data_IF_535211801923
#
_entry.id   IF_535211801923
#
_cell.length_a   1.000
_cell.length_b   1.000
_cell.length_c   1.000
_cell.angle_alpha   90.00
_cell.angle_beta   90.00
_cell.angle_gamma   90.00
#
_symmetry.space_group_name_H-M   'P 1'
#
loop_
_entity.id
_entity.type
_entity.pdbx_description
1 polymer ?
#
# COMPACT_ATOMS: atom_id res chain seq x y z
N UNK A 1 3.61 -26.64 16.85
CA UNK A 1 5.15 -27.32 16.58
C UNK A 1 5.28 -25.53 14.71
N UNK A 2 5.92 -24.91 14.57
CA UNK A 2 5.98 -24.79 13.87
C UNK A 2 7.42 -24.02 13.36
N UNK A 3 7.60 -24.91 12.25
CA UNK A 3 8.48 -24.88 11.14
C UNK A 3 9.31 -23.71 10.59
N UNK A 4 10.20 -23.15 11.02
CA UNK A 4 10.89 -21.82 10.50
C UNK A 4 11.75 -22.56 9.04
N UNK A 5 11.67 -22.38 7.97
CA UNK A 5 12.48 -22.79 7.13
C UNK A 5 13.39 -21.71 6.79
N UNK A 6 14.90 -21.84 6.97
CA UNK A 6 16.00 -20.70 6.54
C UNK A 6 16.50 -21.71 5.25
N UNK A 7 16.89 -21.40 4.35
CA UNK A 7 17.60 -21.37 2.78
C UNK A 7 19.05 -22.53 3.97
N UNK A 8 19.01 -23.65 3.91
CA UNK A 8 20.33 -24.17 3.90
C UNK A 8 20.44 -24.83 5.50
N UNK A 9 19.70 -25.36 6.12
CA UNK A 9 19.62 -26.11 7.76
C UNK A 9 18.24 -26.17 8.10
N UNK A 10 18.06 -27.47 8.92
CA UNK A 10 17.20 -27.41 10.23
C UNK A 10 17.65 -26.93 11.25
N UNK A 11 16.83 -26.12 11.76
CA UNK A 11 17.07 -25.77 13.02
C UNK A 11 17.02 -26.72 13.71
N UNK A 12 17.72 -26.80 15.24
CA UNK A 12 17.23 -27.98 15.91
C UNK A 12 15.64 -27.27 16.22
N UNK A 13 14.93 -27.93 17.10
CA UNK A 13 14.06 -27.36 17.33
C UNK A 13 14.39 -26.59 19.22
N UNK A 14 13.87 -25.40 18.84
CA UNK A 14 13.88 -24.43 20.38
C UNK A 14 12.91 -25.09 21.06
N UNK A 15 14.17 -26.23 22.33
CA UNK A 15 13.81 -26.69 23.79
C UNK A 15 13.16 -26.02 24.65
N UNK A 16 12.63 -25.29 24.72
CA UNK A 16 11.83 -24.50 25.75
C UNK A 16 11.59 -25.42 27.16
N UNK A 17 12.28 -23.86 28.29
CA UNK A 17 11.92 -24.77 29.97
C UNK A 17 10.63 -24.85 29.83
N UNK A 18 9.48 -25.62 30.91
CA UNK A 18 8.81 -25.54 31.42
C UNK A 18 8.14 -23.78 31.76
N UNK A 19 9.03 -23.32 32.92
CA UNK A 19 8.90 -21.79 33.17
C UNK A 19 9.20 -20.67 32.02
N UNK A 20 10.23 -21.50 31.05
CA UNK A 20 10.07 -19.95 29.57
C UNK A 20 8.71 -20.30 28.84
N UNK A 21 7.81 -21.86 28.85
CA UNK A 21 6.15 -21.98 28.58
C UNK A 21 5.61 -21.09 29.14
N UNK A 22 5.48 -21.11 30.28
CA UNK A 22 4.49 -20.09 31.68
C UNK A 22 4.82 -19.02 30.74
N UNK A 23 6.14 -18.37 31.16
CA UNK A 23 6.21 -17.25 30.78
C UNK A 23 5.69 -16.60 29.61
N UNK A 24 5.90 -17.14 28.34
CA UNK A 24 5.47 -17.11 26.99
C UNK A 24 3.56 -17.35 26.96
N UNK A 25 3.30 -17.97 27.75
CA UNK A 25 1.71 -17.89 27.51
C UNK A 25 1.18 -16.88 28.28
N UNK A 26 1.87 -16.24 29.50
CA UNK A 26 1.60 -15.57 30.14
C UNK A 26 1.64 -13.68 29.37
N UNK A 27 2.44 -13.37 28.70
CA UNK A 27 2.78 -12.64 27.61
C UNK A 27 1.86 -13.00 26.14
N UNK A 28 1.53 -14.09 26.03
CA UNK A 28 1.01 -14.29 24.82
C UNK A 28 -0.58 -13.42 25.41
N UNK A 29 -1.24 -13.94 27.09
CA UNK A 29 -2.01 -13.72 27.17
C UNK A 29 -2.49 -11.87 27.61
N UNK A 30 -1.18 -11.27 27.72
CA UNK A 30 -0.87 -9.63 27.83
C UNK A 30 -1.40 -9.44 27.01
N UNK A 31 -0.54 -9.99 26.18
CA UNK A 31 -1.06 -9.27 24.09
C UNK A 31 -2.17 -9.63 24.07
N UNK A 32 -3.24 -10.74 24.18
CA UNK A 32 -4.45 -10.46 23.57
C UNK A 32 -5.30 -9.77 24.16
N UNK A 33 -5.02 -9.53 25.80
CA UNK A 33 -5.97 -8.82 26.50
C UNK A 33 -5.76 -6.93 25.80
N UNK A 34 -4.75 -6.42 25.58
CA UNK A 34 -4.29 -5.38 24.93
C UNK A 34 -4.82 -5.19 23.80
N UNK A 35 -4.92 -6.16 22.59
CA UNK A 35 -5.76 -5.97 21.58
C UNK A 35 -7.13 -5.78 21.75
N UNK A 36 -7.61 -6.82 22.61
CA UNK A 36 -9.37 -6.35 23.12
C UNK A 36 -9.31 -5.38 23.68
N UNK A 37 -8.45 -4.45 24.22
CA UNK A 37 -8.88 -3.04 24.92
C UNK A 37 -8.98 -2.43 23.37
N UNK A 38 -8.14 -2.44 22.95
CA UNK A 38 -7.61 -1.60 21.74
C UNK A 38 -8.86 -1.83 20.51
N UNK A 39 -9.50 -2.54 20.76
CA UNK A 39 -10.99 -2.76 19.61
C UNK A 39 -11.81 -2.24 20.73
N UNK A 40 -12.00 -2.72 21.75
CA UNK A 40 -13.04 -2.28 22.56
C UNK A 40 -13.58 -0.55 22.47
N UNK A 41 -12.02 0.40 22.09
CA UNK A 41 -11.60 1.70 22.21
C UNK A 41 -12.32 2.39 21.01
N UNK A 42 -11.97 1.31 20.11
CA UNK A 42 -12.17 1.88 18.58
C UNK A 42 -13.58 1.94 18.19
N UNK A 43 -14.40 0.72 18.73
CA UNK A 43 -15.63 0.26 18.68
C UNK A 43 -16.72 1.67 19.44
N UNK A 44 -15.97 1.85 20.48
CA UNK A 44 -16.55 2.95 21.48
C UNK A 44 -16.69 4.26 20.67
N UNK A 45 -15.40 4.63 19.80
CA UNK A 45 -14.65 6.05 19.89
C UNK A 45 -15.27 6.93 18.33
N UNK A 46 -15.19 5.77 17.16
CA UNK A 46 -15.38 5.67 15.86
C UNK A 46 -16.27 4.54 15.28
N UNK A 47 -17.25 4.99 14.60
CA UNK A 47 -18.34 4.63 13.99
C UNK A 47 -17.83 3.65 12.70
N UNK A 48 -16.57 4.66 12.02
CA UNK A 48 -15.64 4.04 10.54
C UNK A 48 -15.54 3.17 11.14
N UNK A 49 -14.44 3.22 12.23
CA UNK A 49 -13.23 2.58 12.81
C UNK A 49 -14.15 1.10 13.16
N UNK A 50 -15.57 1.30 14.23
CA UNK A 50 -16.20 0.04 14.22
C UNK A 50 -16.21 -0.92 13.12
N UNK A 51 -17.01 -0.19 12.49
CA UNK A 51 -17.60 -1.43 11.17
C UNK A 51 -16.70 -1.82 10.74
N UNK A 52 -15.31 -1.32 10.21
CA UNK A 52 -14.10 -1.72 9.25
C UNK A 52 -13.80 -2.81 10.39
N UNK A 53 -13.67 -2.80 11.67
CA UNK A 53 -12.79 -3.59 12.38
C UNK A 53 -13.98 -4.98 12.91
N UNK A 54 -15.32 -4.61 12.72
CA UNK A 54 -15.93 -5.79 13.05
C UNK A 54 -16.26 -6.54 11.82
N UNK A 55 -16.28 -5.88 10.62
CA UNK A 55 -15.77 -6.51 9.08
C UNK A 55 -14.89 -7.70 8.92
N UNK A 56 -14.05 -6.56 9.41
CA UNK A 56 -12.35 -8.08 9.75
C UNK A 56 -12.76 -8.88 10.25
N UNK A 57 -13.56 -8.81 11.22
CA UNK A 57 -13.52 -9.89 12.26
C UNK A 57 -14.33 -10.87 11.49
N UNK A 58 -15.66 -10.52 11.17
CA UNK A 58 -16.62 -11.27 10.46
C UNK A 58 -15.98 -12.14 9.32
N UNK A 59 -14.80 -11.55 8.64
CA UNK A 59 -14.13 -11.96 7.37
C UNK A 59 -12.88 -13.28 7.91
N UNK A 60 -12.88 -13.44 9.35
CA UNK A 60 -11.89 -14.37 10.02
C UNK A 60 -10.63 -13.90 10.26
N UNK A 61 -10.10 -12.59 10.09
CA UNK A 61 -8.98 -12.13 10.22
C UNK A 61 -9.19 -11.74 11.77
N UNK A 62 -7.59 -12.64 12.08
CA UNK A 62 -6.92 -12.25 13.62
C UNK A 62 -6.18 -11.28 13.73
N UNK A 63 -6.20 -10.67 14.78
CA UNK A 63 -5.40 -9.37 15.31
C UNK A 63 -4.55 -9.34 16.30
N UNK A 64 -2.93 -9.55 16.19
CA UNK A 64 -2.32 -9.59 17.21
C UNK A 64 -0.97 -9.17 16.88
N UNK A 65 -0.79 -8.83 18.77
CA UNK A 65 0.57 -8.35 18.75
C UNK A 65 2.04 -8.90 18.43
N UNK A 66 2.88 -9.05 17.48
CA UNK A 66 4.05 -9.87 17.43
C UNK A 66 4.93 -9.01 17.94
N UNK A 67 6.14 -9.73 17.83
CA UNK A 67 7.42 -8.88 18.32
C UNK A 67 8.13 -7.00 17.67
N UNK A 68 9.25 -7.10 17.88
CA UNK A 68 9.95 -5.80 17.22
C UNK A 68 9.17 -5.91 15.61
N UNK A 69 8.95 -4.87 15.31
CA UNK A 69 8.57 -4.81 14.21
C UNK A 69 9.98 -3.44 12.85
N UNK A 70 10.38 -2.73 13.82
CA UNK A 70 11.34 -2.10 13.45
C UNK A 70 10.59 -0.82 13.22
N UNK A 71 10.28 -0.14 11.87
CA UNK A 71 9.77 1.20 11.63
C UNK A 71 8.01 0.59 11.12
N UNK A 72 7.60 -0.32 11.05
CA UNK A 72 6.39 -0.81 10.77
C UNK A 72 5.51 -0.79 12.15
N UNK A 73 4.38 -0.54 12.07
CA UNK A 73 3.77 -0.30 13.21
C UNK A 73 2.41 -1.83 13.11
N UNK A 74 1.88 -2.48 11.87
CA UNK A 74 1.43 -3.16 11.51
C UNK A 74 1.56 -3.58 9.93
N UNK A 75 1.13 -4.88 9.76
CA UNK A 75 1.00 -5.43 8.45
C UNK A 75 -0.26 -6.13 8.63
N UNK A 76 -1.23 -6.54 7.85
CA UNK A 76 -1.78 -7.42 7.09
C UNK A 76 -1.24 -8.32 6.09
N UNK A 77 -1.53 -9.70 6.68
CA UNK A 77 -1.02 -10.42 5.87
C UNK A 77 -2.84 -11.48 4.92
N UNK A 78 -2.37 -11.09 4.09
CA UNK A 78 -3.93 -11.84 3.32
C UNK A 78 -3.95 -13.60 2.97
N UNK A 79 -2.91 -14.28 2.95
CA UNK A 79 -3.02 -15.68 3.00
C UNK A 79 -3.22 -16.13 4.45
N UNK A 80 -2.84 -15.83 5.58
CA UNK A 80 -2.75 -15.86 6.71
C UNK A 80 -4.31 -15.24 7.50
N UNK A 81 -4.97 -14.30 6.95
CA UNK A 81 -5.73 -13.48 7.69
C UNK A 81 -5.49 -12.56 8.54
N UNK A 82 -4.35 -12.49 8.91
CA UNK A 82 -3.60 -12.20 10.36
C UNK A 82 -3.14 -10.70 9.80
N UNK A 83 -3.77 -9.53 10.83
CA UNK A 83 -3.45 -7.89 10.76
C UNK A 83 -2.05 -8.50 12.41
N UNK A 84 -1.00 -8.24 11.99
CA UNK A 84 0.29 -8.11 13.15
C UNK A 84 0.44 -6.83 12.99
N UNK A 85 0.51 -6.59 14.82
CA UNK A 85 0.96 -5.51 15.60
C UNK A 85 2.55 -5.30 15.91
N UNK A 86 2.81 -4.36 15.96
CA UNK A 86 3.95 -3.80 16.86
C UNK A 86 4.42 -3.64 17.78
N UNK A 87 4.53 -4.70 19.03
CA UNK A 87 4.69 -4.68 20.65
C UNK A 87 5.42 -3.10 21.30
N UNK A 88 6.35 -2.34 20.04
CA UNK A 88 7.13 -0.99 20.66
C UNK A 88 6.06 -0.14 20.47
N UNK A 89 5.14 -0.25 19.27
CA UNK A 89 4.10 0.95 19.59
C UNK A 89 2.71 1.22 20.54
N UNK A 90 2.85 2.19 20.98
CA UNK A 90 2.25 2.66 21.63
C UNK A 90 0.85 2.66 21.39
N UNK A 91 -0.21 2.32 22.26
CA UNK A 91 -1.78 2.43 21.92
C UNK A 91 -2.04 3.50 21.26
N UNK A 92 -1.84 4.74 21.44
CA UNK A 92 -2.22 5.78 20.40
C UNK A 92 -2.00 5.43 18.89
N UNK A 93 -0.78 5.01 18.80
CA UNK A 93 -0.27 4.73 17.63
C UNK A 93 -0.98 3.09 17.29
N UNK A 94 -1.33 2.18 17.73
CA UNK A 94 -2.14 1.05 17.14
C UNK A 94 -3.49 1.10 17.20
N UNK A 95 -4.36 1.84 17.89
CA UNK A 95 -5.51 2.19 17.05
C UNK A 95 -5.57 2.88 15.99
N UNK A 96 -5.05 3.62 15.83
CA UNK A 96 -5.48 4.17 14.12
C UNK A 96 -4.92 2.72 13.22
N UNK A 97 -3.78 2.25 13.41
CA UNK A 97 -2.85 1.19 12.47
C UNK A 97 -3.89 0.02 12.43
N UNK A 98 -4.88 -0.40 13.87
CA UNK A 98 -5.26 -1.66 13.63
C UNK A 98 -6.58 -1.24 12.19
N UNK A 99 -7.01 -0.29 12.77
CA UNK A 99 -8.12 0.62 11.81
C UNK A 99 -7.76 0.58 10.16
N UNK A 100 -6.36 0.57 9.62
CA UNK A 100 -5.43 0.91 8.58
C UNK A 100 -5.08 -0.67 8.32
N UNK A 101 -4.84 -1.72 9.08
CA UNK A 101 -4.69 -3.24 8.46
C UNK A 101 -5.91 -4.14 8.57
N UNK A 102 -6.76 -3.69 9.07
CA UNK A 102 -8.59 -3.94 8.93
C UNK A 102 -8.57 -3.63 7.79
N UNK A 103 -8.90 -2.54 7.21
CA UNK A 103 -9.03 -2.07 5.73
C UNK A 103 -8.95 -2.47 4.52
N UNK A 104 -7.45 -3.10 4.71
CA UNK A 104 -6.92 -3.97 3.80
C UNK A 104 -7.50 -5.37 3.83
N UNK A 105 -8.11 -5.83 4.29
CA UNK A 105 -8.88 -7.22 4.44
C UNK A 105 -10.09 -7.31 3.41
N UNK A 106 -10.50 -5.84 3.39
CA UNK A 106 -11.81 -5.73 2.28
C UNK A 106 -11.74 -5.41 1.36
N UNK A 107 -9.97 -5.14 1.03
CA UNK A 107 -9.51 -4.62 -0.39
C UNK A 107 -8.64 -5.97 -1.17
N UNK A 108 -9.28 -6.30 -2.25
CA UNK A 108 -8.59 -7.36 -3.52
C UNK A 108 -7.79 -6.54 -4.53
N UNK A 109 -6.45 -6.43 -4.16
CA UNK A 109 -5.24 -5.87 -4.66
C UNK A 109 -5.03 -6.80 -6.06
N UNK A 110 -4.64 -6.53 -7.07
CA UNK A 110 -4.46 -7.38 -8.29
C UNK A 110 -2.96 -7.95 -7.87
N UNK A 111 -2.11 -7.17 -7.74
CA UNK A 111 -0.79 -7.58 -7.44
C UNK A 111 -0.47 -8.68 -8.19
N UNK A 112 -0.48 -7.93 -9.47
CA UNK A 112 -0.48 -9.59 -10.71
C UNK A 112 0.93 -9.01 -11.85
N UNK A 113 2.21 -9.85 -11.87
CA UNK A 113 2.63 -9.60 -13.11
C UNK A 113 2.29 -9.47 -14.05
N UNK A 114 1.57 -10.55 -14.37
CA UNK A 114 0.15 -9.88 -15.92
C UNK A 114 -0.09 -8.33 -16.37
N UNK A 115 -0.04 -8.03 -15.19
CA UNK A 115 -0.44 -6.38 -15.64
C UNK A 115 1.24 -5.11 -15.55
N UNK A 116 0.92 -3.92 -16.32
CA UNK A 116 2.02 -3.23 -16.44
C UNK A 116 2.59 -3.03 -14.92
N UNK A 117 3.69 -2.31 -15.20
CA UNK A 117 4.22 -1.84 -13.74
C UNK A 117 3.60 -0.32 -13.24
N UNK A 118 3.00 0.49 -14.48
CA UNK A 118 1.79 1.64 -14.60
C UNK A 118 0.36 1.08 -13.48
N UNK A 119 0.35 -0.39 -13.94
CA UNK A 119 -1.51 -0.70 -13.05
C UNK A 119 -0.88 -0.92 -11.81
N UNK A 120 -0.30 -1.98 -11.51
CA UNK A 120 0.82 -2.09 -10.24
C UNK A 120 0.83 -0.85 -9.31
N UNK A 121 1.58 -0.24 -9.85
CA UNK A 121 2.02 1.32 -8.84
C UNK A 121 0.73 2.10 -8.34
N UNK A 122 -0.82 2.21 -9.86
CA UNK A 122 -1.14 2.55 -9.67
C UNK A 122 -2.77 2.10 -8.83
N UNK A 123 -2.33 0.31 -8.94
CA UNK A 123 -3.62 -0.16 -7.60
C UNK A 123 -2.85 0.14 -6.18
N UNK A 124 -1.38 -0.23 -6.06
CA UNK A 124 -1.04 0.12 -4.95
C UNK A 124 -1.30 1.65 -4.15
N UNK A 125 -0.94 2.38 -4.98
CA UNK A 125 -1.49 3.78 -4.49
C UNK A 125 -2.92 3.83 -4.10
N UNK A 126 -3.50 3.43 -4.85
CA UNK A 126 -5.19 3.70 -4.54
C UNK A 126 -5.23 2.93 -3.50
N UNK A 127 -5.29 1.43 -3.25
CA UNK A 127 -5.45 0.81 -1.64
C UNK A 127 -4.78 1.08 -0.84
N UNK A 128 -3.57 2.22 -0.87
CA UNK A 128 -3.07 2.47 0.07
C UNK A 128 -3.36 4.10 1.05
N UNK A 129 -3.83 4.56 -0.27
CA UNK A 129 -4.75 6.21 0.06
C UNK A 129 -5.96 5.87 0.73
N UNK A 130 -6.78 4.53 -0.11
CA UNK A 130 -8.31 4.24 0.76
C UNK A 130 -8.03 3.56 2.45
N UNK A 131 -6.93 3.24 2.56
CA UNK A 131 -6.64 2.32 3.84
C UNK A 131 -6.32 3.76 4.67
N UNK A 132 -5.03 4.34 4.13
CA UNK A 132 -4.85 5.84 5.13
C UNK A 132 -6.22 7.02 5.57
N UNK A 133 -6.82 7.19 4.21
CA UNK A 133 -8.32 7.61 4.03
C UNK A 133 -9.37 7.51 5.36
N UNK A 134 -9.45 5.79 4.85
CA UNK A 134 -10.45 5.53 6.25
C UNK A 134 -10.02 5.36 7.74
N UNK A 135 -8.47 4.98 7.78
CA UNK A 135 -7.78 5.62 9.34
C UNK A 135 -8.14 6.94 9.56
N UNK A 136 -7.50 7.83 8.51
CA UNK A 136 -8.24 9.60 8.96
C UNK A 136 -9.52 9.67 8.85
N UNK A 137 -10.75 9.55 8.24
CA UNK A 137 -11.75 9.34 8.93
C UNK A 137 -12.37 9.02 10.47
N UNK A 138 -11.89 7.48 10.92
CA UNK A 138 -11.61 6.74 12.03
C UNK A 138 -11.24 7.64 13.22
N UNK A 139 -10.00 8.11 12.68
CA UNK A 139 -9.18 8.99 13.65
C UNK A 139 -10.24 10.53 13.74
N UNK A 140 -10.58 11.16 13.19
CA UNK A 140 -11.29 12.20 12.96
C UNK A 140 -12.30 12.17 14.11
N UNK A 141 -12.96 10.80 13.93
CA UNK A 141 -14.36 10.36 14.85
C UNK A 141 -13.75 10.59 16.26
N UNK A 142 -12.39 9.93 16.03
CA UNK A 142 -12.12 9.63 17.86
C UNK A 142 -11.43 10.51 18.88
N UNK A 143 -11.00 11.80 17.72
CA UNK A 143 -10.48 13.02 18.30
C UNK A 143 -10.43 13.75 19.44
N UNK A 144 -12.26 13.26 20.31
CA UNK A 144 -12.24 14.18 21.39
C UNK A 144 -12.32 12.50 22.91
N UNK A 145 -12.24 11.58 22.16
CA UNK A 145 -11.67 10.41 22.77
C UNK A 145 -10.76 9.80 23.23
N UNK A 146 -9.97 10.15 22.06
CA UNK A 146 -8.61 9.90 22.15
C UNK A 146 -7.91 10.42 21.79
N UNK A 147 -7.84 12.03 22.22
CA UNK A 147 -6.67 13.10 21.58
C UNK A 147 -5.42 12.38 21.21
N UNK A 148 -4.73 11.47 21.70
CA UNK A 148 -3.72 11.23 21.36
C UNK A 148 -3.17 10.43 20.49
N UNK A 149 -4.12 9.56 20.11
CA UNK A 149 -3.84 9.53 18.83
C UNK A 149 -4.34 10.01 17.59
N UNK A 150 -5.57 11.00 17.35
CA UNK A 150 -5.26 12.13 16.59
C UNK A 150 -4.12 12.89 16.46
N UNK A 151 -3.42 13.19 17.32
CA UNK A 151 -2.28 14.27 17.64
C UNK A 151 -1.03 13.21 16.93
N UNK A 152 -0.84 11.96 17.05
CA UNK A 152 0.11 11.02 16.61
C UNK A 152 -0.41 10.81 14.87
N UNK A 153 -1.61 10.61 14.96
CA UNK A 153 -1.84 10.67 13.08
C UNK A 153 -1.55 12.26 12.43
N UNK A 154 -1.89 12.83 12.98
CA UNK A 154 -1.85 14.55 12.66
C UNK A 154 -0.48 14.70 12.51
N UNK A 155 0.58 14.24 13.94
CA UNK A 155 2.01 14.38 13.24
C UNK A 155 2.55 13.56 12.48
N UNK A 156 2.08 12.48 11.48
CA UNK A 156 2.53 11.59 10.60
C UNK A 156 1.91 12.53 9.40
N UNK A 157 0.29 12.54 8.93
CA UNK A 157 -0.62 12.63 8.39
C UNK A 157 -1.16 13.92 8.52
N UNK A 158 -0.64 14.68 8.82
CA UNK A 158 -1.24 16.22 8.93
C UNK A 158 -1.86 16.79 7.43
N UNK A 159 -1.59 16.82 6.77
CA UNK A 159 -1.99 16.94 5.29
C UNK A 159 -3.56 16.21 5.28
N UNK A 160 -3.63 14.79 5.24
CA UNK A 160 -4.63 14.59 5.02
C UNK A 160 -5.89 14.87 6.46
N UNK A 161 -5.41 14.88 7.14
CA UNK A 161 -6.51 15.43 8.48
C UNK A 161 -6.70 16.57 8.16
N UNK A 162 -6.18 17.98 7.45
CA UNK A 162 -6.64 18.98 7.00
C UNK A 162 -7.61 18.84 6.22
N UNK A 163 -7.12 18.48 4.77
CA UNK A 163 -8.13 18.20 3.86
C UNK A 163 -9.41 17.21 4.10
N UNK A 164 -9.16 16.30 5.15
CA UNK A 164 -10.59 15.88 5.83
C UNK A 164 -11.70 16.83 6.67
N UNK A 165 -11.28 17.61 7.29
CA UNK A 165 -11.76 18.69 8.65
C UNK A 165 -12.09 19.67 7.71
N UNK A 166 -11.21 20.10 6.16
CA UNK A 166 -11.31 21.41 6.15
C UNK A 166 -12.86 20.54 4.82
N UNK A 167 -12.93 19.88 4.34
CA UNK A 167 -14.05 19.19 3.52
C UNK A 167 -15.61 19.30 4.59
N UNK A 168 -15.61 18.10 5.33
CA UNK A 168 -16.18 17.95 6.63
C UNK A 168 -16.91 19.12 6.89
N UNK A 169 -15.64 20.20 7.49
CA UNK A 169 -16.20 21.55 7.82
C UNK A 169 -17.18 22.39 7.19
N UNK A 170 -17.08 22.57 5.70
CA UNK A 170 -17.63 22.96 4.58
C UNK A 170 -19.30 22.15 4.13
N UNK A 171 -19.12 20.78 4.24
CA UNK A 171 -20.37 20.17 3.15
C UNK A 171 -21.17 18.97 4.93
N UNK A 172 -20.76 18.95 5.61
CA UNK A 172 -20.88 17.51 6.72
C UNK A 172 -20.89 15.79 6.20
N UNK A 173 -20.10 15.87 5.09
CA UNK A 173 -20.55 14.80 4.31
C UNK A 173 -19.24 14.39 4.57
N UNK A 174 -19.07 12.88 5.07
CA UNK A 174 -18.04 12.26 5.42
C UNK A 174 -17.42 11.49 4.25
N UNK A 175 -18.12 11.13 3.33
CA UNK A 175 -17.39 10.23 2.21
C UNK A 175 -16.49 11.05 1.46
N UNK A 176 -17.20 12.64 1.29
CA UNK A 176 -16.41 13.56 0.39
C UNK A 176 -15.41 13.95 1.29
N UNK A 177 -15.10 13.94 2.63
CA UNK A 177 -14.22 14.81 3.26
C UNK A 177 -13.59 13.28 3.55
N UNK A 178 -13.38 12.16 3.40
CA UNK A 178 -13.00 11.07 2.78
C UNK A 178 -12.31 10.97 1.57
N UNK A 179 -12.70 11.52 0.25
CA UNK A 179 -12.45 11.62 -0.48
C UNK A 179 -11.66 12.54 -0.91
N UNK A 180 -11.13 13.74 -0.01
CA UNK A 180 -10.50 14.59 -0.32
C UNK A 180 -9.16 14.17 0.51
N UNK A 181 -9.14 13.59 1.93
CA UNK A 181 -8.15 12.66 2.58
C UNK A 181 -7.18 11.87 1.43
N UNK A 182 -8.02 11.13 0.92
CA UNK A 182 -7.90 9.87 -0.03
C UNK A 182 -6.51 10.86 -1.60
N UNK A 183 -7.24 11.66 -1.66
CA UNK A 183 -6.36 12.73 -2.54
C UNK A 183 -4.96 13.42 -1.98
N UNK A 184 -4.96 13.81 -0.82
CA UNK A 184 -4.28 14.52 -0.12
C UNK A 184 -2.75 13.56 0.37
N UNK A 185 -3.57 12.20 0.40
CA UNK A 185 -2.37 11.12 0.54
C UNK A 185 -1.46 11.22 -0.25
N UNK A 186 -1.33 11.63 -1.99
CA UNK A 186 -0.62 11.46 -2.98
C UNK A 186 0.44 12.66 -2.89
N UNK A 187 -0.03 13.68 -2.26
CA UNK A 187 0.76 15.06 -2.03
C UNK A 187 1.70 14.55 -0.63
N UNK A 188 2.04 13.40 -0.62
CA UNK A 188 3.17 13.00 0.35
C UNK A 188 4.01 12.11 0.15
N UNK A 189 4.89 12.84 -0.92
CA UNK A 189 6.26 12.43 -1.70
C UNK A 189 6.82 11.27 -1.45
N UNK A 190 7.25 11.33 -0.25
CA UNK A 190 8.33 10.19 0.84
C UNK A 190 7.21 8.78 0.72
N UNK A 191 5.84 8.83 1.13
CA UNK A 191 5.01 7.81 1.46
C UNK A 191 4.69 7.31 -0.08
N UNK A 192 4.44 8.16 -0.97
CA UNK A 192 4.15 7.53 -2.57
C UNK A 192 5.26 6.87 -2.92
N UNK A 193 7.02 7.55 -2.66
CA UNK A 193 7.90 7.19 -3.33
C UNK A 193 8.44 5.46 -2.68
N UNK A 194 7.96 5.22 -1.24
CA UNK A 194 8.24 3.99 -0.59
C UNK A 194 7.37 3.07 -1.25
N UNK A 195 6.04 3.39 -1.48
CA UNK A 195 5.01 2.15 -2.11
C UNK A 195 6.02 2.01 -3.76
N UNK A 196 6.01 3.16 -4.36
CA UNK A 196 6.11 3.46 -5.85
C UNK A 196 7.60 1.74 -5.67
N UNK A 197 8.38 2.58 -4.77
CA UNK A 197 9.86 1.55 -4.76
C UNK A 197 10.15 -0.14 -4.55
N UNK A 198 8.50 -0.23 -3.60
CA UNK A 198 8.50 -1.65 -3.28
C UNK A 198 7.74 -2.50 -4.74
N UNK A 199 6.62 -1.61 -5.14
CA UNK A 199 5.97 -2.43 -6.13
C UNK A 199 6.77 -2.43 -7.11
N UNK A 200 7.96 -1.50 -7.49
CA UNK A 200 9.25 -1.25 -9.05
C UNK A 200 10.27 -2.63 -8.46
N UNK A 201 10.08 -3.35 -7.30
CA UNK A 201 11.12 -4.00 -6.77
C UNK A 201 10.56 -5.33 -6.96
N UNK A 202 9.22 -5.81 -7.02
CA UNK A 202 8.21 -7.22 -6.41
C UNK A 202 8.16 -7.28 -8.08
N UNK A 203 7.84 -6.22 -9.03
CA UNK A 203 7.97 -6.39 -10.59
C UNK A 203 9.03 -7.13 -10.92
N UNK A 204 10.48 -6.47 -10.55
CA UNK A 204 11.96 -6.76 -11.10
C UNK A 204 12.01 -8.41 -10.94
N UNK A 205 11.52 -8.72 -9.45
CA UNK A 205 11.69 -10.19 -8.90
C UNK A 205 10.89 -10.94 -10.10
N UNK A 206 9.54 -10.72 -10.73
CA UNK A 206 8.69 -11.86 -11.50
C UNK A 206 8.88 -11.52 -13.23
N UNK A 207 10.14 -11.21 -13.24
CA UNK A 207 10.59 -11.02 -15.00
C UNK A 207 10.72 -12.56 -15.38
N UNK A 208 10.82 -13.34 -14.99
CA UNK A 208 10.40 -14.75 -15.15
C UNK A 208 9.42 -15.19 -15.77
N UNK A 209 8.13 -15.24 -15.07
CA UNK A 209 6.40 -14.64 -15.40
C UNK A 209 5.92 -13.42 -16.38
N UNK A 210 6.72 -12.87 -17.00
CA UNK A 210 5.94 -11.83 -17.70
C UNK A 210 5.78 -12.63 -18.88
N UNK A 211 4.44 -12.20 -19.21
CA UNK A 211 4.02 -12.51 -20.88
C UNK A 211 4.24 -11.60 -22.02
N UNK A 212 4.07 -11.88 -22.98
CA UNK A 212 4.77 -10.67 -24.35
C UNK A 212 3.92 -9.65 -23.97
N UNK A 213 2.47 -9.58 -23.60
CA UNK A 213 0.98 -8.94 -23.44
C UNK A 213 1.38 -8.50 -21.79
N UNK A 214 0.93 -7.05 -21.14
CA UNK A 214 0.57 -6.34 -20.30
C UNK A 214 -0.84 -6.24 -20.05
N UNK A 215 -1.60 -6.53 -19.14
CA UNK A 215 -2.52 -5.92 -19.07
C UNK A 215 -2.60 -4.34 -18.74
N UNK A 216 -3.66 -3.54 -18.67
CA UNK A 216 -4.16 -2.42 -17.97
C UNK A 216 -5.06 -2.50 -16.85
N UNK A 217 -4.84 -1.52 -15.79
CA UNK A 217 -5.95 -1.31 -14.72
C UNK A 217 -6.17 0.28 -15.69
N UNK A 218 -7.41 0.60 -15.74
CA UNK A 218 -8.30 1.77 -16.26
C UNK A 218 -8.50 2.66 -15.30
N UNK A 219 -8.50 3.98 -14.99
CA UNK A 219 -9.13 4.59 -13.99
C UNK A 219 -10.22 4.82 -13.45
N UNK A 220 -11.34 4.19 -14.32
CA UNK A 220 -12.60 3.79 -13.99
C UNK A 220 -12.63 2.54 -12.96
N UNK A 221 -12.01 1.73 -13.67
CA UNK A 221 -11.54 0.40 -12.92
C UNK A 221 -11.07 0.62 -11.32
N UNK A 222 -10.10 1.71 -10.95
CA UNK A 222 -9.73 2.28 -9.96
C UNK A 222 -10.74 2.97 -9.15
N UNK A 223 -11.48 3.94 -10.00
CA UNK A 223 -12.56 4.76 -9.33
C UNK A 223 -13.90 3.62 -8.26
N UNK A 224 -14.56 2.28 -9.51
CA UNK A 224 -15.32 1.93 -9.23
C UNK A 224 -14.94 0.67 -7.94
N UNK A 225 -13.59 0.58 -7.91
CA UNK A 225 -13.00 -0.24 -6.56
C UNK A 225 -13.15 0.69 -5.35
N UNK A 226 -12.62 2.00 -5.25
CA UNK A 226 -12.64 3.25 -4.17
C UNK A 226 -13.97 3.33 -4.04
N UNK A 227 -14.89 3.80 -4.99
CA UNK A 227 -16.41 3.85 -4.73
C UNK A 227 -16.67 5.54 -4.30
N UNK A 228 -15.71 6.27 -4.15
CA UNK A 228 -15.68 7.78 -3.47
C UNK A 228 -15.02 8.70 -4.27
N UNK A 229 -13.84 7.90 -4.95
CA UNK A 229 -13.11 9.04 -6.06
C UNK A 229 -13.54 8.78 -7.35
N UNK A 230 -13.65 10.00 -8.21
CA UNK A 230 -14.11 9.39 -9.25
C UNK A 230 -12.40 9.86 -10.15
N UNK A 231 -13.22 8.77 -11.49
CA UNK A 231 -12.06 8.41 -12.40
C UNK A 231 -11.17 9.59 -12.77
N UNK A 232 -11.37 10.55 -12.83
CA UNK A 232 -10.63 11.88 -13.47
C UNK A 232 -9.89 12.46 -12.63
N UNK A 233 -9.79 11.72 -11.14
CA UNK A 233 -8.60 12.31 -10.44
C UNK A 233 -7.41 11.26 -10.82
N UNK A 234 -8.06 9.73 -11.27
CA UNK A 234 -6.46 8.72 -11.47
C UNK A 234 -6.11 9.29 -12.99
N UNK A 235 -6.94 9.66 -13.65
CA UNK A 235 -6.01 10.29 -14.73
C UNK A 235 -5.12 11.47 -14.50
N UNK A 236 -5.09 11.95 -13.37
CA UNK A 236 -4.57 13.48 -13.34
C UNK A 236 -3.14 13.23 -13.02
N UNK A 237 -2.42 14.32 -13.52
CA UNK A 237 -1.29 14.62 -12.99
C UNK A 237 -1.18 14.56 -11.76
N UNK A 238 -1.47 14.54 -10.38
CA UNK A 238 -1.90 14.24 -9.11
C UNK A 238 -1.80 13.23 -8.96
N UNK A 239 -2.33 12.17 -9.58
CA UNK A 239 -2.27 10.45 -9.02
C UNK A 239 -0.94 9.90 -9.98
N UNK A 240 -0.72 10.55 -10.79
CA UNK A 240 0.25 9.52 -11.59
C UNK A 240 1.81 10.43 -11.49
N UNK A 241 1.77 11.26 -10.70
CA UNK A 241 3.76 12.14 -10.57
C UNK A 241 4.40 10.96 -10.10
N UNK A 242 5.46 10.53 -10.58
CA UNK A 242 6.72 10.03 -9.93
C UNK A 242 7.57 10.93 -10.15
N UNK A 243 8.70 10.27 -8.83
CA UNK A 243 10.32 11.32 -8.93
C UNK A 243 11.32 10.67 -10.38
N UNK A 244 11.88 11.20 -10.76
CA UNK A 244 12.47 10.74 -11.79
C UNK A 244 13.22 9.81 -11.30
N UNK A 245 13.66 9.36 -10.23
CA UNK A 245 14.63 7.91 -9.79
C UNK A 245 13.44 6.66 -9.91
N UNK A 246 12.27 7.04 -9.29
CA UNK A 246 10.86 6.05 -9.54
C UNK A 246 10.58 5.85 -11.53
N UNK A 247 10.82 6.69 -11.97
CA UNK A 247 10.66 6.59 -13.28
C UNK A 247 12.10 5.94 -13.86
N UNK A 248 12.88 5.94 -13.65
CA UNK A 248 14.06 5.77 -14.43
C UNK A 248 14.14 3.59 -13.84
N UNK A 249 13.82 3.49 -12.12
CA UNK A 249 13.50 2.16 -12.06
C UNK A 249 12.68 1.89 -13.16
N UNK A 250 11.16 1.82 -12.79
CA UNK A 250 10.28 1.75 -13.65
C UNK A 250 10.29 1.04 -14.97
N UNK A 251 11.04 2.01 -15.99
CA UNK A 251 12.00 1.80 -17.25
C UNK A 251 12.98 0.64 -17.09
N UNK A 252 13.49 0.76 -16.08
CA UNK A 252 14.66 -0.67 -16.17
C UNK A 252 13.81 -1.51 -16.40
N UNK A 253 12.79 -2.30 -15.00
CA UNK A 253 12.45 -3.34 -15.17
C UNK A 253 11.30 -3.31 -16.43
N UNK A 254 10.93 -2.82 -16.96
CA UNK A 254 9.89 -2.60 -18.07
C UNK A 254 10.80 -3.13 -19.37
N UNK A 255 12.25 -2.31 -19.70
CA UNK A 255 12.95 -2.84 -20.67
C UNK A 255 13.39 -4.61 -20.86
N UNK A 256 13.46 -4.84 -19.07
CA UNK A 256 13.77 -6.37 -18.91
C UNK A 256 12.51 -6.70 -19.14
N UNK A 257 11.39 -6.89 -18.69
CA UNK A 257 9.67 -7.90 -19.68
C UNK A 257 10.14 -7.50 -20.60
N UNK A 258 10.33 -6.41 -21.48
CA UNK A 258 10.34 -6.37 -23.23
C UNK A 258 11.06 -7.31 -23.44
N UNK A 259 12.47 -7.20 -22.93
CA UNK A 259 13.93 -8.04 -23.83
C UNK A 259 13.25 -9.58 -23.29
N UNK A 260 12.88 -9.91 -22.23
CA UNK A 260 12.51 -11.03 -22.18
C UNK A 260 11.19 -11.78 -22.83
N UNK A 261 9.75 -11.17 -22.97
CA UNK A 261 9.02 -11.46 -23.85
C UNK A 261 9.81 -11.32 -25.37
N UNK A 262 10.63 -10.37 -26.07
CA UNK A 262 11.17 -10.93 -27.08
C UNK A 262 11.51 -12.08 -27.64
N UNK A 263 12.52 -12.26 -26.56
CA UNK A 263 13.19 -13.78 -26.51
C UNK A 263 12.68 -14.66 -26.70
N UNK A 264 11.43 -15.06 -25.52
CA UNK A 264 10.73 -16.23 -25.79
C UNK A 264 9.58 -15.99 -26.55
N UNK A 265 9.09 -15.12 -26.99
CA UNK A 265 7.74 -15.19 -27.79
C UNK A 265 8.46 -14.36 -29.14
N UNK A 266 8.98 -13.67 -29.47
CA UNK A 266 9.74 -13.35 -30.72
C UNK A 266 8.41 -12.06 -31.07
N UNK A 267 7.87 -11.27 -29.65
CA UNK A 267 6.99 -10.08 -29.98
C UNK A 267 6.98 -9.39 -28.36
N UNK A 268 6.43 -8.41 -28.36
CA UNK A 268 5.91 -8.09 -27.28
C UNK A 268 4.78 -6.48 -27.46
N UNK A 269 3.83 -6.44 -26.77
CA UNK A 269 2.73 -5.35 -26.60
C UNK A 269 2.85 -4.51 -25.39
N UNK A 270 3.98 -4.45 -25.10
CA UNK A 270 4.02 -4.34 -23.43
C UNK A 270 3.82 -2.68 -23.59
N UNK A 271 3.26 -2.14 -22.81
CA UNK A 271 3.03 -0.53 -22.48
C UNK A 271 3.82 0.11 -21.76
N UNK A 272 4.44 0.95 -21.55
CA UNK A 272 5.81 1.26 -20.69
C UNK A 272 4.85 2.87 -19.49
N UNK A 273 5.06 2.86 -18.46
CA UNK A 273 4.98 3.66 -17.36
C UNK A 273 5.42 5.41 -18.21
N UNK A 274 5.98 5.17 -19.18
CA UNK A 274 6.76 6.23 -19.61
C UNK A 274 4.98 7.37 -20.47
N UNK A 275 4.40 6.39 -21.04
CA UNK A 275 3.01 6.33 -21.43
C UNK A 275 1.85 7.23 -20.38
N UNK A 276 2.83 6.62 -19.14
CA UNK A 276 1.62 7.28 -18.48
C UNK A 276 2.06 8.20 -17.25
N UNK A 277 3.07 8.12 -16.47
CA UNK A 277 3.70 8.95 -15.35
C UNK A 277 3.93 10.00 -16.24
N UNK A 278 3.38 11.40 -15.02
CA UNK A 278 4.33 12.38 -15.11
C UNK A 278 5.95 12.42 -13.62
N UNK A 279 6.58 13.04 -14.60
CA UNK A 279 7.70 12.96 -13.83
C UNK A 279 8.16 13.97 -13.37
N UNK A 280 8.57 14.39 -12.02
CA UNK A 280 8.96 15.47 -10.91
C UNK A 280 10.72 15.57 -11.21
N UNK A 281 11.09 16.23 -11.54
CA UNK A 281 12.57 16.60 -11.70
C UNK A 281 13.17 17.57 -10.18
N UNK A 282 14.14 16.94 -10.24
CA UNK A 282 14.64 17.59 -9.14
C UNK A 282 14.65 19.23 -8.49
N UNK A 283 14.21 19.93 -9.13
CA UNK A 283 13.67 21.42 -9.13
C UNK A 283 12.10 21.59 -9.27
N UNK A 284 11.52 20.75 -8.76
CA UNK A 284 10.33 20.66 -8.91
C UNK A 284 9.15 20.35 -10.17
N UNK A 285 9.58 21.13 -11.40
CA UNK A 285 9.28 20.37 -12.28
C UNK A 285 8.30 19.41 -12.43
N UNK A 286 7.07 19.58 -13.29
CA UNK A 286 6.24 18.10 -13.74
C UNK A 286 6.34 18.47 -15.15
N UNK A 287 7.14 17.16 -15.47
CA UNK A 287 7.00 16.83 -17.16
C UNK A 287 5.71 15.81 -17.41
N UNK A 288 4.97 15.92 -18.33
CA UNK A 288 4.29 15.51 -18.79
C UNK A 288 4.27 13.85 -19.49
N UNK A 289 3.38 12.90 -19.54
CA UNK A 289 3.64 11.35 -20.04
C UNK A 289 4.85 11.70 -21.56
N UNK A 290 6.22 11.18 -22.03
CA UNK A 290 6.25 11.38 -23.25
C UNK A 290 5.69 10.18 -23.93
N UNK A 291 4.62 10.39 -24.45
CA UNK A 291 4.10 9.46 -25.95
C UNK A 291 5.46 8.68 -26.35
N UNK A 292 5.77 7.52 -26.14
CA UNK A 292 7.06 7.25 -26.78
C UNK A 292 6.93 6.64 -27.87
N UNK A 293 6.72 6.85 -28.84
CA UNK A 293 7.23 6.49 -30.44
C UNK A 293 8.12 5.62 -30.03
N UNK A 294 7.55 3.92 -30.15
CA UNK A 294 7.96 3.01 -30.13
C UNK A 294 9.01 2.66 -29.78
N UNK A 295 9.27 1.96 -28.18
CA UNK A 295 10.35 1.73 -27.41
C UNK A 295 11.04 0.21 -28.60
N UNK A 296 10.95 -0.43 -29.18
CA UNK A 296 11.12 -1.09 -30.30
C UNK A 296 12.28 -0.29 -31.31
N UNK A 297 11.94 0.62 -31.78
CA UNK A 297 13.06 1.45 -32.44
C UNK A 297 14.05 1.91 -31.79
N UNK A 298 13.79 2.46 -30.54
CA UNK A 298 14.93 3.24 -29.64
C UNK A 298 16.03 1.81 -29.28
N UNK A 299 15.58 0.80 -28.92
CA UNK A 299 16.15 -0.29 -28.55
C UNK A 299 17.38 -1.13 -29.76
N UNK A 300 16.01 -1.24 -30.73
CA UNK A 300 16.74 -1.78 -31.91
C UNK A 300 17.37 -0.32 -33.21
N UNK A 301 17.21 0.32 -33.21
CA UNK A 301 17.53 1.30 -34.19
C UNK A 301 18.81 1.61 -34.54
N UNK A 302 19.95 0.96 -33.42
CA UNK A 302 21.59 0.76 -33.27
C UNK A 302 22.14 -0.04 -34.27
N UNK A 303 21.63 -0.68 -34.48
CA UNK A 303 21.94 -2.14 -35.00
C UNK A 303 21.89 -2.27 -37.02
N UNK A 304 21.82 -1.56 -37.40
CA UNK A 304 21.82 -1.39 -38.73
C UNK A 304 22.37 -0.31 -39.45
N UNK A 305 23.02 0.17 -38.90
CA UNK A 305 23.76 1.34 -39.47
C UNK A 305 25.43 0.93 -39.48
N UNK A 306 25.83 0.30 -40.23
CA UNK A 306 26.92 -0.58 -40.40
C UNK A 306 26.79 -1.46 -42.05
N UNK A 307 26.87 -1.07 -42.77
CA UNK A 307 27.96 -0.85 -44.11
C UNK A 307 28.29 -0.05 -44.53
#
# INVERSE_FOLDING_TARGET
>A
MTAVFVAGGLMPPVVTTPEQEAENKRIEAEREKRVERLIARICKSSPTGKKIVESAIERGVCIGIDGDKGKCLGSYTPSMKYVSLSEKATDAQLLSTIIHECRHSEQNPIRDHSYSVYSNVAEVRAVEADAMATECAAVYQMRKAEPETYDAFCKRHGGMMRAYEQAFAADKDAEKARGEAFKAWYDHAEYVENYDSAVIDFMGMGMLYSGAYKKEITPKQLADEIGYVDAAFFDSARANTVSEKTAANAAKVERAHVRHALKLFGKSKIKTSADYFYVRSADGKIEPPKRTRNIAAAVFGKANGGR
#
